data_IF_676776347761
#
_entry.id   IF_676776347761
#
_cell.length_a   1.000
_cell.length_b   1.000
_cell.length_c   1.000
_cell.angle_alpha   90.00
_cell.angle_beta   90.00
_cell.angle_gamma   90.00
#
_symmetry.space_group_name_H-M   'P 1'
#
loop_
_entity.id
_entity.type
_entity.pdbx_description
1 polymer ?
#
# COMPACT_ATOMS: atom_id res chain seq x y z
N UNK A 1 -59.70 -51.88 -5.80
CA UNK A 1 -60.67 -50.58 -5.98
C UNK A 1 -60.20 -49.39 -4.64
N UNK A 2 -59.50 -48.21 -4.92
CA UNK A 2 -58.96 -47.96 -5.74
C UNK A 2 -58.00 -46.81 -5.09
N UNK A 3 -56.81 -46.61 -5.19
CA UNK A 3 -55.81 -45.66 -4.96
C UNK A 3 -56.17 -44.49 -5.58
N UNK A 4 -56.31 -43.46 -4.68
CA UNK A 4 -56.45 -41.67 -4.90
C UNK A 4 -54.76 -41.01 -4.94
N UNK A 5 -54.34 -40.23 -6.04
CA UNK A 5 -53.06 -40.41 -6.73
C UNK A 5 -53.16 -38.97 -6.01
N UNK A 6 -52.17 -38.19 -5.44
CA UNK A 6 -51.34 -36.75 -5.73
C UNK A 6 -51.81 -35.61 -4.62
N UNK A 7 -51.05 -34.82 -3.88
CA UNK A 7 -49.70 -33.97 -4.81
C UNK A 7 -48.86 -33.79 -3.66
N UNK A 8 -47.77 -33.71 -4.06
CA UNK A 8 -46.19 -33.50 -3.84
C UNK A 8 -46.50 -31.88 -3.98
N UNK A 9 -45.75 -30.77 -2.51
CA UNK A 9 -44.69 -30.35 -3.11
C UNK A 9 -44.35 -29.44 -1.19
N UNK A 10 -43.03 -29.97 -1.08
CA UNK A 10 -42.65 -29.14 0.19
C UNK A 10 -41.42 -28.14 -0.83
N UNK A 11 -42.07 -27.31 -0.85
CA UNK A 11 -40.98 -26.11 -1.44
C UNK A 11 -39.88 -25.93 -0.65
N UNK A 12 -38.87 -26.35 -0.47
CA UNK A 12 -37.59 -25.60 -0.18
C UNK A 12 -37.42 -24.52 -0.34
N UNK A 13 -37.57 -23.47 0.91
CA UNK A 13 -37.75 -22.36 0.56
C UNK A 13 -36.22 -21.94 0.43
N UNK A 14 -35.07 -22.21 -0.25
CA UNK A 14 -33.83 -21.59 -0.84
C UNK A 14 -33.64 -20.30 -0.80
N UNK A 15 -33.84 -19.61 0.72
CA UNK A 15 -33.21 -18.41 0.49
C UNK A 15 -31.60 -18.19 -0.20
N UNK A 16 -32.24 -17.79 -1.64
CA UNK A 16 -30.55 -17.70 -2.50
C UNK A 16 -29.59 -16.43 -1.36
N UNK A 17 -28.67 -17.13 -0.92
CA UNK A 17 -28.01 -16.18 -0.37
C UNK A 17 -27.18 -15.07 -1.50
N UNK A 18 -27.70 -14.22 -1.78
CA UNK A 18 -27.31 -12.91 -2.98
C UNK A 18 -26.18 -12.83 -2.46
N UNK A 19 -24.98 -12.94 -2.86
CA UNK A 19 -23.66 -12.56 -2.14
C UNK A 19 -24.05 -11.30 -2.88
N UNK A 20 -23.89 -10.82 -1.76
CA UNK A 20 -23.39 -8.87 -1.67
C UNK A 20 -22.20 -9.27 -2.13
N UNK A 21 -22.06 -7.29 -3.38
CA UNK A 21 -21.16 -7.58 -3.67
C UNK A 21 -20.20 -6.84 -3.01
N UNK A 22 -19.02 -6.66 -2.45
CA UNK A 22 -18.03 -5.72 -2.02
C UNK A 22 -18.12 -4.75 -2.11
N UNK A 23 -18.70 -4.12 -3.14
CA UNK A 23 -18.90 -2.47 -3.46
C UNK A 23 -20.31 -1.97 -2.95
N UNK A 24 -21.44 -3.01 -2.85
CA UNK A 24 -22.17 -2.55 -2.28
C UNK A 24 -22.52 -2.66 -0.46
N UNK A 25 -21.49 -3.41 0.05
CA UNK A 25 -20.95 -3.75 1.44
C UNK A 25 -20.18 -2.45 1.90
N UNK A 26 -19.34 -1.90 1.30
CA UNK A 26 -18.87 -0.70 1.51
C UNK A 26 -18.95 0.03 1.02
N UNK A 27 -20.53 0.40 0.29
CA UNK A 27 -21.07 1.89 0.24
C UNK A 27 -22.12 1.68 1.17
N UNK A 28 -22.92 0.40 1.89
CA UNK A 28 -23.64 0.42 3.32
C UNK A 28 -23.06 0.38 4.47
N UNK A 29 -21.76 -0.15 4.55
CA UNK A 29 -20.95 -0.53 6.11
C UNK A 29 -20.24 0.66 6.21
N UNK A 30 -20.64 2.27 5.52
CA UNK A 30 -19.56 3.67 6.23
C UNK A 30 -20.11 3.88 7.61
N UNK A 31 -20.75 2.37 8.38
CA UNK A 31 -21.00 3.06 9.34
C UNK A 31 -20.86 2.17 10.51
N UNK A 32 -19.48 1.11 10.80
CA UNK A 32 -19.42 0.42 12.16
C UNK A 32 -18.16 0.49 12.32
N UNK A 33 -16.71 0.43 12.97
CA UNK A 33 -15.64 0.37 13.40
C UNK A 33 -14.26 -0.20 12.05
N UNK A 34 -13.83 1.06 12.25
CA UNK A 34 -13.34 1.66 13.26
C UNK A 34 -11.75 0.40 13.55
N UNK A 35 -10.91 0.12 12.33
CA UNK A 35 -9.76 -0.49 12.89
C UNK A 35 -8.71 -0.22 12.66
N UNK A 36 -8.53 0.87 12.50
CA UNK A 36 -7.91 1.97 13.68
C UNK A 36 -7.86 2.06 14.93
N UNK A 37 -7.64 1.48 15.79
CA UNK A 37 -7.64 1.41 17.32
C UNK A 37 -6.74 3.03 17.49
N UNK A 38 -7.22 3.86 17.47
CA UNK A 38 -6.53 5.57 17.96
C UNK A 38 -6.59 4.85 19.32
N UNK A 39 -5.46 4.80 19.66
CA UNK A 39 -4.68 5.03 20.63
C UNK A 39 -4.60 5.90 21.41
N UNK A 40 -5.74 6.56 22.58
CA UNK A 40 -5.54 7.92 22.87
C UNK A 40 -4.14 8.35 22.86
N UNK A 41 -2.77 8.43 23.26
CA UNK A 41 -1.70 8.63 23.71
C UNK A 41 -1.49 10.01 23.98
N UNK A 42 -1.37 10.39 25.06
CA UNK A 42 -0.98 11.36 26.41
C UNK A 42 0.59 11.99 25.55
N UNK A 43 0.86 12.62 25.33
CA UNK A 43 1.63 13.67 25.03
C UNK A 43 2.79 13.72 26.37
N UNK A 44 3.97 13.26 26.47
CA UNK A 44 4.94 13.43 27.24
C UNK A 44 6.28 13.34 26.61
N UNK A 45 6.92 14.03 26.37
CA UNK A 45 8.21 14.66 25.62
C UNK A 45 9.38 14.48 26.78
N UNK A 46 10.38 13.62 26.47
CA UNK A 46 11.44 13.68 27.15
C UNK A 46 12.69 13.04 26.64
N UNK A 47 14.20 13.40 26.70
CA UNK A 47 15.51 13.87 25.21
C UNK A 47 15.91 12.44 25.50
N UNK A 48 16.71 12.16 23.99
CA UNK A 48 17.72 11.81 23.90
C UNK A 48 18.60 11.45 24.71
N UNK A 49 19.59 10.17 24.26
CA UNK A 49 21.14 10.26 23.86
C UNK A 49 21.68 8.86 23.11
N UNK A 50 22.52 9.59 22.39
CA UNK A 50 23.51 8.67 21.73
C UNK A 50 24.45 8.17 21.81
N UNK A 51 24.99 7.04 21.92
CA UNK A 51 26.81 6.68 22.11
C UNK A 51 26.98 5.34 20.89
N UNK A 52 28.36 5.72 20.54
CA UNK A 52 28.98 4.94 19.36
C UNK A 52 29.95 4.16 20.21
N UNK A 53 30.26 2.99 19.04
CA UNK A 53 31.26 2.44 19.49
C UNK A 53 32.32 2.06 18.24
N UNK A 54 33.39 2.05 17.68
CA UNK A 54 33.65 1.46 16.86
C UNK A 54 35.11 0.39 17.34
N UNK A 55 35.45 -1.07 16.81
CA UNK A 55 36.94 -1.77 16.60
C UNK A 55 36.82 -2.44 15.73
N UNK A 56 38.38 -2.38 15.29
CA UNK A 56 38.89 -2.76 14.12
C UNK A 56 39.05 -4.32 14.58
N UNK A 57 39.26 -5.34 13.76
CA UNK A 57 40.61 -6.51 13.29
C UNK A 57 40.67 -7.18 12.24
N UNK A 58 41.95 -7.84 11.78
CA UNK A 58 41.81 -8.84 10.99
C UNK A 58 43.43 -9.51 11.12
N UNK A 59 44.35 -10.18 10.60
CA UNK A 59 43.80 -11.21 9.45
C UNK A 59 44.08 -12.34 10.34
N UNK A 60 43.49 -14.17 9.82
CA UNK A 60 44.68 -15.05 9.27
C UNK A 60 44.37 -15.73 8.62
N UNK A 61 45.37 -16.26 8.17
CA UNK A 61 45.36 -17.26 7.06
C UNK A 61 45.97 -18.91 6.92
N UNK A 62 45.19 -19.68 6.58
CA UNK A 62 45.94 -21.13 6.06
C UNK A 62 45.36 -21.51 4.84
N UNK A 63 45.72 -22.83 4.29
CA UNK A 63 45.85 -23.21 2.94
C UNK A 63 45.06 -24.46 2.12
N UNK A 64 44.53 -23.99 1.13
CA UNK A 64 44.30 -25.24 -0.01
C UNK A 64 44.15 -26.56 -0.23
N UNK A 65 43.04 -26.84 -0.55
CA UNK A 65 42.73 -27.99 -0.96
C UNK A 65 42.09 -28.32 -2.74
N UNK A 66 42.51 -28.74 -3.20
CA UNK A 66 42.46 -28.87 -4.80
C UNK A 66 41.80 -28.68 -5.51
N UNK A 67 41.42 -28.25 -6.84
CA UNK A 67 40.66 -28.19 -7.72
C UNK A 67 40.22 -29.21 -8.54
N UNK A 68 38.97 -29.06 -8.85
CA UNK A 68 38.74 -30.35 -9.78
C UNK A 68 37.45 -29.64 -10.68
N UNK A 69 37.50 -30.18 -12.20
CA UNK A 69 36.98 -29.19 -12.94
C UNK A 69 35.92 -28.43 -13.11
N UNK A 70 36.09 -26.89 -13.82
CA UNK A 70 35.08 -25.92 -13.87
C UNK A 70 34.50 -26.18 -14.78
N UNK A 71 32.49 -26.33 -14.60
CA UNK A 71 31.69 -25.99 -15.85
C UNK A 71 31.79 -24.57 -15.55
N UNK A 72 32.87 -24.13 -17.00
CA UNK A 72 32.72 -21.97 -16.78
C UNK A 72 31.02 -22.04 -16.93
N UNK A 73 29.86 -21.09 -16.01
CA UNK A 73 29.62 -20.80 -16.62
C UNK A 73 29.59 -19.44 -17.45
N UNK A 74 29.50 -19.18 -18.83
CA UNK A 74 28.97 -18.13 -19.66
C UNK A 74 29.34 -16.74 -18.94
N UNK A 75 30.27 -15.55 -18.44
CA UNK A 75 30.17 -14.74 -18.15
C UNK A 75 29.14 -13.33 -19.03
N UNK A 76 28.75 -13.48 -19.44
CA UNK A 76 27.73 -13.28 -20.66
C UNK A 76 26.32 -13.15 -19.69
N UNK A 77 25.97 -14.34 -19.61
CA UNK A 77 24.35 -14.37 -18.78
C UNK A 77 24.37 -14.03 -17.34
N UNK A 78 24.39 -12.63 -16.99
CA UNK A 78 23.90 -12.91 -15.44
C UNK A 78 22.45 -13.24 -15.62
N UNK A 79 21.98 -14.27 -14.19
CA UNK A 79 20.32 -14.52 -14.03
C UNK A 79 19.89 -13.56 -13.81
N UNK A 80 19.25 -11.76 -15.17
CA UNK A 80 18.53 -11.38 -15.14
C UNK A 80 17.02 -11.37 -14.21
N UNK A 81 17.36 -11.37 -12.99
CA UNK A 81 15.74 -11.45 -12.40
C UNK A 81 14.89 -10.56 -12.89
N UNK A 82 13.64 -10.75 -13.32
CA UNK A 82 13.01 -10.18 -14.41
C UNK A 82 12.50 -8.49 -13.63
N UNK A 83 12.48 -8.53 -11.86
CA UNK A 83 12.62 -7.16 -10.99
C UNK A 83 13.79 -6.13 -11.56
N UNK A 84 14.51 -6.78 -12.23
CA UNK A 84 15.77 -6.02 -13.12
C UNK A 84 15.24 -4.85 -13.78
N UNK A 85 14.90 -5.52 -14.71
CA UNK A 85 14.33 -4.78 -16.11
C UNK A 85 13.63 -3.62 -16.04
N UNK A 86 12.62 -3.72 -14.89
CA UNK A 86 11.32 -3.18 -14.99
C UNK A 86 11.88 -1.54 -14.48
N UNK A 87 11.61 -0.74 -14.96
CA UNK A 87 12.19 0.80 -14.58
C UNK A 87 10.79 1.67 -14.66
N UNK A 88 10.73 2.05 -13.49
CA UNK A 88 9.83 3.09 -13.14
C UNK A 88 9.80 4.57 -13.29
N UNK A 89 9.58 4.91 -14.52
CA UNK A 89 9.69 6.66 -14.76
C UNK A 89 8.69 7.25 -14.15
N UNK A 90 8.24 8.00 -13.67
CA UNK A 90 7.09 8.94 -12.76
C UNK A 90 7.00 9.89 -13.79
N UNK A 91 5.69 10.09 -14.39
CA UNK A 91 5.41 11.37 -15.33
C UNK A 91 4.21 12.04 -14.27
N UNK A 92 4.38 13.26 -14.80
CA UNK A 92 3.33 14.57 -14.35
C UNK A 92 2.10 14.66 -15.26
N UNK A 93 1.98 13.74 -15.85
CA UNK A 93 0.50 13.78 -17.08
C UNK A 93 -0.50 13.29 -16.29
N UNK A 94 -0.89 13.83 -15.26
CA UNK A 94 -2.46 13.72 -14.48
C UNK A 94 -2.36 15.14 -14.02
N UNK A 95 -4.27 15.24 -13.89
CA UNK A 95 -4.58 16.46 -13.15
C UNK A 95 -4.61 16.57 -12.19
N UNK A 96 -4.83 17.15 -10.84
CA UNK A 96 -4.77 17.22 -9.71
C UNK A 96 -6.56 17.95 -9.03
N UNK A 97 -7.02 16.98 -8.71
CA UNK A 97 -8.61 17.13 -8.52
C UNK A 97 -8.37 18.28 -7.14
N UNK A 98 -9.00 19.15 -6.64
CA UNK A 98 -9.26 19.51 -5.22
C UNK A 98 -10.44 19.50 -4.55
N UNK A 99 -10.29 19.28 -3.37
CA UNK A 99 -11.00 18.65 -2.57
C UNK A 99 -11.44 20.01 -2.17
N UNK A 100 -12.92 20.59 -1.72
CA UNK A 100 -13.51 21.67 -1.46
C UNK A 100 -13.05 21.73 0.24
N UNK A 101 -13.12 22.33 1.04
CA UNK A 101 -12.49 22.68 1.85
C UNK A 101 -11.25 21.50 2.89
N UNK A 102 -10.80 21.15 1.82
CA UNK A 102 -9.34 20.30 1.93
C UNK A 102 -8.18 20.97 1.49
N UNK A 103 -6.79 21.02 2.15
CA UNK A 103 -5.99 21.40 1.52
C UNK A 103 -4.96 20.38 0.94
N UNK A 104 -5.46 18.64 0.76
CA UNK A 104 -4.95 17.96 0.22
C UNK A 104 -5.92 17.49 -1.00
N UNK A 105 -5.04 17.06 -1.87
CA UNK A 105 -5.31 16.79 -3.54
C UNK A 105 -5.44 15.66 -4.22
N UNK A 106 -6.03 14.97 -4.84
CA UNK A 106 -6.56 13.83 -5.54
C UNK A 106 -5.69 14.00 -6.90
N UNK A 107 -4.98 13.13 -7.53
CA UNK A 107 -4.28 13.14 -8.79
C UNK A 107 -5.58 12.02 -9.60
N UNK A 108 -5.94 12.47 -11.35
CA UNK A 108 -6.77 11.63 -11.82
C UNK A 108 -6.28 10.69 -12.46
N UNK A 109 -5.15 9.74 -12.31
CA UNK A 109 -4.49 9.02 -13.39
C UNK A 109 -4.47 8.10 -12.38
N UNK A 110 -4.86 7.66 -11.29
CA UNK A 110 -4.66 5.98 -10.82
C UNK A 110 -5.91 5.68 -9.63
N UNK A 111 -6.01 4.87 -9.23
CA UNK A 111 -6.96 4.31 -8.53
C UNK A 111 -6.49 4.34 -6.89
N UNK A 112 -7.50 4.41 -6.02
CA UNK A 112 -7.39 4.72 -4.96
C UNK A 112 -8.32 3.55 -3.45
N UNK A 113 -7.44 3.62 -2.11
CA UNK A 113 -8.18 2.66 -1.12
C UNK A 113 -8.78 3.87 -0.32
N UNK A 114 -9.70 3.21 0.78
CA UNK A 114 -10.25 3.80 1.70
C UNK A 114 -8.92 4.14 2.51
N UNK A 115 -8.16 3.03 2.56
CA UNK A 115 -7.12 3.71 3.52
C UNK A 115 -5.87 4.17 2.90
N UNK A 116 -6.00 5.14 2.42
CA UNK A 116 -5.10 6.24 1.55
C UNK A 116 -3.76 6.07 1.30
N UNK A 117 -3.99 4.18 -0.22
CA UNK A 117 -3.39 4.02 -1.00
C UNK A 117 -3.34 4.22 -2.11
N UNK A 118 -2.10 4.91 -3.12
CA UNK A 118 -2.86 5.24 -4.20
C UNK A 118 -2.39 3.77 -5.04
N UNK A 119 -2.96 3.51 -6.32
CA UNK A 119 -3.15 2.56 -7.36
C UNK A 119 -2.90 2.61 -8.24
N UNK A 120 -1.29 2.90 -9.16
CA UNK A 120 -1.17 3.79 -10.07
C UNK A 120 -0.95 2.02 -11.55
N UNK A 121 -1.92 1.35 -12.61
CA UNK A 121 -1.67 1.17 -13.98
C UNK A 121 -0.25 1.64 -14.41
N UNK A 122 0.79 0.80 -14.56
CA UNK A 122 2.24 1.02 -15.08
C UNK A 122 2.34 -0.37 -16.54
N UNK A 123 1.51 -0.63 -17.02
CA UNK A 123 1.48 -1.88 -18.04
C UNK A 123 1.80 -3.52 -17.70
N UNK A 124 0.96 -4.37 -18.27
CA UNK A 124 2.13 -5.68 -18.34
C UNK A 124 1.46 -6.61 -16.57
N UNK A 125 0.15 -6.12 -16.72
CA UNK A 125 -0.06 -6.38 -14.95
C UNK A 125 0.60 -5.79 -14.02
N UNK A 126 1.10 -5.01 -14.38
CA UNK A 126 2.30 -3.93 -12.95
C UNK A 126 1.70 -2.81 -12.90
N UNK A 127 1.30 -2.37 -11.16
CA UNK A 127 1.26 -1.46 -10.53
C UNK A 127 1.96 -1.02 -10.05
N UNK A 128 2.20 0.41 -9.92
CA UNK A 128 3.00 1.21 -8.84
C UNK A 128 1.94 1.43 -7.65
N UNK A 129 2.21 1.83 -6.77
CA UNK A 129 1.71 2.03 -5.55
C UNK A 129 2.20 2.82 -4.77
N UNK A 130 1.60 3.96 -4.03
CA UNK A 130 2.09 4.93 -2.86
C UNK A 130 1.17 4.86 -1.75
N UNK A 131 1.16 6.16 -1.14
CA UNK A 131 0.55 6.74 0.03
C UNK A 131 0.14 8.12 -0.79
N UNK A 132 -1.13 8.66 -0.04
CA UNK A 132 -1.92 9.98 -1.17
C UNK A 132 -1.43 11.09 -0.21
N UNK A 133 -1.52 12.39 -0.53
CA UNK A 133 -1.54 13.84 0.06
C UNK A 133 -2.39 13.48 1.49
N UNK A 134 -3.35 13.17 1.16
CA UNK A 134 -4.11 12.97 2.86
C UNK A 134 -3.47 12.39 3.37
N UNK A 135 -2.65 11.02 3.23
CA UNK A 135 -2.15 9.73 4.08
C UNK A 135 -0.99 10.72 4.68
N UNK A 136 -0.03 11.44 3.99
CA UNK A 136 1.08 12.09 4.71
C UNK A 136 0.66 13.63 5.40
N UNK A 137 -0.68 13.86 5.09
CA UNK A 137 -1.24 15.29 5.66
C UNK A 137 -1.93 14.69 7.11
N UNK A 138 -1.77 13.57 7.12
CA UNK A 138 -2.83 13.17 8.86
C UNK A 138 -1.34 12.81 9.74
N UNK A 139 0.00 12.33 9.10
CA UNK A 139 0.71 12.01 9.82
C UNK A 139 1.56 12.99 10.22
N UNK A 140 0.93 14.35 9.71
CA UNK A 140 2.06 15.73 9.58
C UNK A 140 2.77 15.63 8.99
N UNK A 141 4.42 14.74 8.99
CA UNK A 141 5.15 14.59 8.57
C UNK A 141 5.78 13.07 8.63
N UNK A 142 5.85 12.39 7.25
CA UNK A 142 5.96 10.83 7.09
C UNK A 142 7.80 10.86 7.32
N UNK A 143 8.54 10.67 8.42
CA UNK A 143 9.54 10.85 9.01
C UNK A 143 10.75 9.29 8.58
N UNK A 144 10.36 8.00 8.20
CA UNK A 144 10.51 6.79 7.94
C UNK A 144 9.46 5.95 7.48
N UNK A 145 10.20 4.94 6.63
CA UNK A 145 8.98 3.78 6.70
C UNK A 145 9.72 2.53 5.89
N UNK A 146 9.36 1.31 6.59
CA UNK A 146 10.03 -0.07 6.18
C UNK A 146 8.79 -0.90 5.12
N UNK A 147 9.44 -1.46 4.04
CA UNK A 147 8.29 -1.74 3.12
C UNK A 147 9.43 -3.54 2.62
N UNK A 148 7.97 -4.60 2.55
CA UNK A 148 8.75 -5.58 2.01
C UNK A 148 9.74 -5.62 1.18
N UNK A 149 10.54 -6.71 1.09
CA UNK A 149 10.94 -7.05 0.01
C UNK A 149 10.54 -7.45 -1.64
N UNK A 150 12.22 -7.09 -2.26
CA UNK A 150 11.53 -7.69 -3.90
C UNK A 150 11.57 -9.28 -3.80
N UNK A 151 10.56 -9.58 -4.83
CA UNK A 151 10.21 -11.20 -4.42
C UNK A 151 9.00 -11.36 -3.39
N UNK A 152 9.00 -10.55 -2.26
CA UNK A 152 8.09 -11.06 -1.61
C UNK A 152 6.44 -10.75 -1.97
N UNK A 153 5.41 -11.36 -1.56
CA UNK A 153 4.20 -11.16 -1.90
C UNK A 153 3.49 -10.58 -0.66
N UNK A 154 2.49 -9.80 -1.27
CA UNK A 154 1.61 -9.00 -0.70
C UNK A 154 0.26 -9.76 -0.84
N UNK A 155 -0.71 -9.33 0.19
CA UNK A 155 -1.84 -9.74 0.41
C UNK A 155 -3.24 -8.48 0.52
N UNK A 156 -4.35 -8.49 -0.18
CA UNK A 156 -5.62 -7.60 0.15
C UNK A 156 -5.53 -7.76 1.50
N UNK A 157 -5.83 -6.56 2.50
CA UNK A 157 -6.06 -6.59 3.39
C UNK A 157 -5.23 -7.17 4.61
N UNK A 158 -3.77 -7.12 4.10
CA UNK A 158 -2.57 -7.32 4.80
C UNK A 158 -1.21 -6.66 4.70
N UNK A 159 -0.35 -5.87 6.04
CA UNK A 159 0.68 -5.32 5.92
C UNK A 159 1.74 -5.73 4.88
N UNK A 160 2.14 -4.77 3.63
CA UNK A 160 3.29 -4.73 3.05
C UNK A 160 4.10 -3.24 4.00
N UNK A 161 4.48 -3.20 4.73
CA UNK A 161 4.97 -2.13 5.04
C UNK A 161 4.44 -1.45 6.54
N UNK A 162 5.08 -0.33 7.09
CA UNK A 162 4.89 0.46 8.67
C UNK A 162 5.66 1.80 7.83
N UNK A 163 4.83 2.72 8.35
CA UNK A 163 4.69 4.16 8.42
C UNK A 163 4.75 4.71 9.37
N UNK A 164 6.17 5.45 9.66
CA UNK A 164 6.29 6.11 10.87
C UNK A 164 5.99 8.07 10.14
N UNK A 165 5.52 8.60 11.18
CA UNK A 165 5.16 10.27 11.28
C UNK A 165 5.27 11.11 12.50
N UNK A 166 4.85 12.02 12.42
CA UNK A 166 5.23 12.69 13.66
C UNK A 166 4.65 13.09 14.83
N UNK A 167 2.58 12.85 13.91
CA UNK A 167 1.84 12.09 14.86
C UNK A 167 1.41 11.22 15.04
N UNK A 168 1.63 10.17 14.03
CA UNK A 168 1.00 8.44 14.25
C UNK A 168 1.99 7.89 13.37
N UNK A 169 2.25 6.35 14.07
CA UNK A 169 2.85 5.48 13.29
C UNK A 169 1.52 4.69 12.47
N UNK A 170 1.82 4.07 11.37
CA UNK A 170 0.82 3.00 10.28
C UNK A 170 1.01 2.08 10.21
N UNK A 171 0.24 0.83 9.97
CA UNK A 171 0.29 -0.30 9.30
C UNK A 171 0.37 0.37 7.80
N UNK A 172 0.75 0.08 6.82
CA UNK A 172 0.74 0.21 5.01
C UNK A 172 -0.11 -1.05 5.15
N UNK A 173 -1.68 -1.20 5.07
CA UNK A 173 -2.51 -2.07 4.19
C UNK A 173 -2.09 -2.24 3.02
N UNK A 174 -2.33 -3.20 2.55
CA UNK A 174 -2.52 -3.33 0.86
C UNK A 174 -3.68 -3.86 0.33
N UNK A 175 -4.06 -2.92 -0.96
CA UNK A 175 -5.46 -2.84 -1.34
C UNK A 175 -5.30 -4.04 -2.37
N UNK A 176 -4.55 -4.57 -2.80
CA UNK A 176 -4.16 -5.52 -4.00
C UNK A 176 -2.86 -7.30 -3.37
N UNK A 177 -3.31 -8.15 -3.88
CA UNK A 177 -2.72 -9.20 -4.27
C UNK A 177 -2.05 -9.22 -5.46
N UNK A 178 -0.20 -9.74 -4.91
CA UNK A 178 0.53 -9.39 -5.71
C UNK A 178 2.02 -9.76 -5.31
N UNK A 179 3.06 -9.64 -6.04
CA UNK A 179 4.49 -9.75 -5.23
C UNK A 179 5.24 -8.30 -5.96
N UNK A 180 6.30 -8.30 -4.70
CA UNK A 180 6.75 -6.76 -5.15
C UNK A 180 8.18 -7.31 -6.27
N UNK A 181 8.32 -6.14 -7.27
CA UNK A 181 9.19 -6.64 -8.10
C UNK A 181 9.91 -5.26 -8.61
N UNK A 182 9.95 -4.00 -7.40
CA UNK A 182 10.54 -3.26 -7.31
C UNK A 182 10.20 -1.92 -5.99
N UNK A 183 11.28 -1.85 -5.41
CA UNK A 183 11.19 -0.55 -4.43
C UNK A 183 11.76 0.63 -4.91
N UNK A 184 10.76 1.79 -4.27
CA UNK A 184 11.73 3.30 -4.46
C UNK A 184 13.05 3.53 -3.50
N UNK A 185 14.12 2.81 -4.30
CA UNK A 185 15.46 3.19 -3.17
C UNK A 185 15.82 5.21 -3.07
N UNK A 186 14.95 5.85 -3.93
CA UNK A 186 14.76 7.56 -3.53
C UNK A 186 14.19 7.24 -1.61
N UNK A 187 13.62 6.35 -1.32
CA UNK A 187 12.99 6.63 -0.10
C UNK A 187 14.38 6.89 1.27
N UNK A 188 15.66 6.06 0.29
CA UNK A 188 16.74 5.80 1.41
C UNK A 188 18.11 6.94 1.19
N UNK A 189 17.96 7.70 0.33
CA UNK A 189 19.20 8.79 -0.23
C UNK A 189 18.84 9.88 -0.18
N UNK A 190 19.90 10.47 0.77
CA UNK A 190 20.34 11.92 0.54
C UNK A 190 19.67 12.76 -0.83
N UNK A 191 19.45 13.91 -0.98
CA UNK A 191 18.84 15.11 0.10
C UNK A 191 17.56 14.23 0.60
N UNK A 192 16.93 13.51 -0.02
CA UNK A 192 15.22 13.40 -0.03
C UNK A 192 15.01 12.21 1.34
N UNK A 193 15.89 11.14 1.58
CA UNK A 193 16.27 10.53 2.38
C UNK A 193 15.43 11.05 3.44
N UNK A 194 14.83 9.51 4.21
CA UNK A 194 14.09 9.17 5.41
C UNK A 194 12.55 9.76 4.99
N UNK A 195 12.15 9.45 4.16
CA UNK A 195 10.78 9.42 3.44
C UNK A 195 10.11 10.93 3.03
N UNK A 196 11.21 12.04 2.99
CA UNK A 196 10.73 13.49 3.06
C UNK A 196 10.35 13.56 1.50
N UNK A 197 10.27 12.56 0.43
CA UNK A 197 10.33 12.57 -1.00
C UNK A 197 8.42 12.20 -0.83
N UNK A 198 7.97 11.47 0.56
CA UNK A 198 6.56 11.28 -0.10
C UNK A 198 5.86 12.68 0.48
N UNK A 199 6.56 13.42 1.44
CA UNK A 199 5.71 14.83 2.20
C UNK A 199 5.66 15.30 0.99
N UNK A 200 6.80 15.65 0.31
CA UNK A 200 7.08 16.63 -1.61
C UNK A 200 6.32 16.32 -2.22
N UNK A 201 6.12 15.07 -2.47
CA UNK A 201 5.68 14.46 -3.67
C UNK A 201 5.55 13.04 -3.92
N UNK A 202 3.99 13.00 -3.15
CA UNK A 202 3.39 11.54 -2.81
C UNK A 202 2.82 11.23 -4.35
N UNK A 203 2.50 11.92 -5.39
CA UNK A 203 2.26 11.11 -6.19
C UNK A 203 3.13 11.08 -7.64
N UNK A 204 4.30 11.70 -7.55
CA UNK A 204 5.60 11.35 -8.35
C UNK A 204 6.62 10.52 -7.68
N UNK A 205 7.29 11.18 -6.95
CA UNK A 205 8.81 10.59 -6.49
C UNK A 205 8.77 9.76 -5.20
N UNK A 206 7.28 9.85 -4.43
CA UNK A 206 6.97 9.05 -3.48
C UNK A 206 6.32 7.97 -3.57
N UNK A 207 6.49 7.77 -4.66
CA UNK A 207 6.06 5.88 -4.45
C UNK A 207 6.87 4.92 -3.51
N UNK A 208 6.21 3.74 -3.36
CA UNK A 208 6.69 3.00 -2.88
C UNK A 208 7.76 1.59 -3.69
N UNK A 209 6.02 1.26 -4.07
CA UNK A 209 6.88 -0.09 -4.34
C UNK A 209 5.84 -0.49 -5.91
N UNK A 210 6.24 -1.70 -6.90
CA UNK A 210 5.74 -1.85 -7.92
C UNK A 210 5.90 -3.16 -8.06
N UNK A 211 4.34 -3.52 -8.16
CA UNK A 211 3.92 -4.98 -7.64
C UNK A 211 3.36 -5.49 -9.36
N UNK A 212 3.99 -6.73 -9.05
CA UNK A 212 2.95 -7.92 -10.17
C UNK A 212 2.16 -8.03 -9.42
N UNK A 213 0.45 -8.28 -10.30
CA UNK A 213 -0.46 -7.91 -9.64
C UNK A 213 -1.13 -9.72 -9.72
N UNK A 214 -1.35 -10.48 -8.44
CA UNK A 214 -1.65 -11.96 -9.31
C UNK A 214 -3.33 -11.94 -9.30
N UNK A 215 -4.07 -10.82 -9.16
CA UNK A 215 -5.38 -11.13 -9.32
C UNK A 215 -5.77 -9.59 -9.94
N UNK A 216 -5.89 -9.52 -11.02
CA UNK A 216 -6.02 -7.80 -11.86
C UNK A 216 -7.69 -7.48 -11.36
N UNK A 217 -8.29 -8.39 -11.01
CA UNK A 217 -9.87 -8.01 -10.67
C UNK A 217 -9.91 -7.18 -9.08
N UNK A 218 -8.85 -7.18 -8.48
CA UNK A 218 -9.32 -7.03 -6.94
C UNK A 218 -8.62 -5.06 -7.84
N UNK A 219 -8.32 -4.35 -8.88
CA UNK A 219 -8.29 -3.05 -9.15
C UNK A 219 -10.12 -2.62 -9.21
N UNK A 220 -10.84 -3.88 -9.62
CA UNK A 220 -12.44 -3.33 -9.65
C UNK A 220 -13.24 -2.89 -8.39
N UNK A 221 -12.12 -3.20 -7.44
CA UNK A 221 -13.04 -2.32 -5.46
C UNK A 221 -12.16 -1.10 -5.18
N UNK A 222 -11.22 -0.94 -5.84
CA UNK A 222 -10.76 0.32 -5.79
C UNK A 222 -11.73 1.36 -6.05
N UNK A 223 -11.35 2.92 -5.52
CA UNK A 223 -12.18 4.03 -5.87
C UNK A 223 -11.20 4.77 -6.95
N UNK A 224 -12.43 5.45 -7.49
CA UNK A 224 -11.88 6.86 -8.73
C UNK A 224 -11.52 7.63 -8.11
N UNK A 225 -10.63 8.73 -8.92
CA UNK A 225 -10.28 9.54 -8.34
C UNK A 225 -11.17 10.83 -7.37
N UNK A 226 -12.71 10.21 -7.99
CA UNK A 226 -13.64 11.02 -7.69
C UNK A 226 -14.37 10.56 -6.54
N UNK A 227 -14.85 9.30 -6.64
CA UNK A 227 -15.45 9.03 -5.49
C UNK A 227 -14.26 8.65 -3.96
N UNK A 228 -12.68 8.67 -4.27
CA UNK A 228 -12.12 9.27 -2.90
C UNK A 228 -12.03 10.35 -2.88
N UNK A 229 -11.70 11.57 -3.88
CA UNK A 229 -12.08 12.56 -3.46
C UNK A 229 -13.47 13.46 -2.89
N UNK A 230 -14.52 12.83 -3.14
CA UNK A 230 -16.17 12.52 -2.37
C UNK A 230 -15.98 12.04 -0.74
N UNK A 231 -15.31 11.00 -0.75
CA UNK A 231 -15.38 10.38 0.52
C UNK A 231 -14.38 11.04 1.31
N UNK A 232 -12.87 11.65 0.88
CA UNK A 232 -12.39 12.56 1.76
C UNK A 232 -13.25 13.82 2.47
N UNK A 233 -14.22 14.55 1.44
CA UNK A 233 -15.20 15.35 1.71
C UNK A 233 -16.16 15.49 2.60
N UNK A 234 -17.04 13.99 3.33
CA UNK A 234 -17.56 13.72 3.86
C UNK A 234 -16.77 13.33 5.11
N UNK A 235 -15.91 13.14 5.42
CA UNK A 235 -15.18 12.65 6.45
C UNK A 235 -14.96 13.87 7.36
N UNK A 236 -14.42 14.97 6.16
CA UNK A 236 -13.23 16.14 6.96
C UNK A 236 -14.93 17.04 7.13
N UNK A 237 -16.16 16.97 6.79
CA UNK A 237 -17.29 17.37 7.17
C UNK A 237 -17.90 16.97 8.51
N UNK A 238 -17.73 15.54 8.55
CA UNK A 238 -18.57 14.91 10.04
C UNK A 238 -17.58 15.19 11.01
N UNK A 239 -15.75 15.19 10.77
CA UNK A 239 -15.02 15.73 11.91
C UNK A 239 -15.34 16.83 12.08
N UNK A 240 -15.40 17.76 11.56
CA UNK A 240 -15.77 19.21 11.26
C UNK A 240 -17.19 19.75 12.40
N UNK A 241 -17.95 18.96 11.92
CA UNK A 241 -19.47 19.12 12.89
C UNK A 241 -19.36 18.28 13.96
N UNK A 242 -18.34 17.17 14.25
CA UNK A 242 -17.99 16.82 15.80
C UNK A 242 -17.21 17.64 16.73
N UNK A 243 -16.42 18.62 15.76
CA UNK A 243 -15.89 19.40 16.55
C UNK A 243 -14.18 18.82 16.75
N UNK A 244 -14.06 18.21 15.71
CA UNK A 244 -12.83 17.40 15.63
C UNK A 244 -11.69 17.96 15.00
N UNK A 245 -12.01 19.02 14.33
CA UNK A 245 -10.69 19.99 13.47
C UNK A 245 -11.87 20.92 12.98
N UNK A 246 -11.18 22.58 13.58
CA UNK A 246 -11.24 23.46 12.74
C UNK A 246 -11.65 23.77 11.34
#
# INVERSE_FOLDING_TARGET
>A
MGSRKNNSEHASNDKEVKSISRRDFIKSAGLVTGSLTISTLAISCASAETTTNPSTSVPNTTPGIPISPTNVPDPSVLPTNPSDEFVYNPTMDYNLLNIQGCYTRVADDRLYSIDHIWVKPAGNNIVVIGVTDKMQALMDIVSSISLKDVGNSIQVDQSFGYAEGYKMNIELVSPISGTVIRKNNELNVPPYGYAEVINQSPYVKGWLLAIELNKPEELDLLLTPEEYAYSQRITDEEARDRGLIE
#
